data_IF_285032987685
#
_entry.id   IF_285032987685
#
_cell.length_a   1.000
_cell.length_b   1.000
_cell.length_c   1.000
_cell.angle_alpha   90.00
_cell.angle_beta   90.00
_cell.angle_gamma   90.00
#
_symmetry.space_group_name_H-M   'P 1'
#
loop_
_entity.id
_entity.type
_entity.pdbx_description
1 polymer ?
#
# COMPACT_ATOMS: atom_id res chain seq x y z
N UNK A 1 -6.06 39.59 -1.84
CA UNK A 1 -5.62 39.48 -0.37
C UNK A 1 -5.70 38.03 -0.13
N UNK A 2 -3.97 37.94 0.64
CA UNK A 2 -3.45 37.05 0.99
C UNK A 2 -3.83 35.78 1.99
N UNK A 3 -5.01 35.66 1.72
CA UNK A 3 -4.83 34.40 2.91
C UNK A 3 -4.12 33.29 2.86
N UNK A 4 -2.97 33.35 3.36
CA UNK A 4 -2.43 32.10 3.50
C UNK A 4 -3.27 30.70 4.22
N UNK A 5 -3.28 29.90 3.57
CA UNK A 5 -3.92 29.07 3.99
C UNK A 5 -3.08 27.99 5.28
N UNK A 6 -2.60 28.59 5.75
CA UNK A 6 -1.44 27.86 7.12
C UNK A 6 -2.63 27.27 7.90
N UNK A 7 -2.55 25.64 8.32
CA UNK A 7 -2.55 24.59 9.14
C UNK A 7 -2.47 25.65 10.69
N UNK A 8 -3.09 25.94 11.59
CA UNK A 8 -2.89 26.69 12.93
C UNK A 8 -1.56 25.66 13.05
N UNK A 9 -1.69 24.42 13.51
CA UNK A 9 -0.69 24.19 13.86
C UNK A 9 -0.36 22.76 13.53
N UNK A 10 1.15 22.50 12.72
CA UNK A 10 1.71 20.92 11.96
C UNK A 10 1.86 20.27 13.22
N UNK A 11 1.27 18.84 12.85
CA UNK A 11 1.39 17.75 13.95
C UNK A 11 2.64 17.02 13.30
N UNK A 12 3.78 16.72 14.13
CA UNK A 12 4.74 16.19 13.86
C UNK A 12 4.72 14.35 13.84
N UNK A 13 5.28 13.79 12.62
CA UNK A 13 4.54 12.36 11.88
C UNK A 13 5.48 11.71 13.22
N UNK A 14 6.43 12.17 14.08
CA UNK A 14 6.75 11.45 14.71
C UNK A 14 5.42 11.01 16.20
N UNK A 15 4.85 12.29 16.55
CA UNK A 15 3.98 11.64 16.99
C UNK A 15 2.52 11.35 17.01
N UNK A 16 2.15 10.88 15.93
CA UNK A 16 1.15 10.48 15.24
C UNK A 16 0.96 8.58 15.83
N UNK A 17 -0.10 8.68 16.45
CA UNK A 17 0.33 7.09 17.16
C UNK A 17 -0.41 5.87 16.72
N UNK A 18 -1.47 6.76 16.18
CA UNK A 18 -2.45 5.67 15.05
C UNK A 18 -3.86 6.45 14.11
N UNK A 19 -4.02 6.00 13.41
CA UNK A 19 -4.94 6.09 12.24
C UNK A 19 -6.05 5.26 12.43
N UNK A 20 -7.06 5.75 12.41
CA UNK A 20 -8.28 5.56 12.51
C UNK A 20 -9.26 5.38 11.02
N UNK A 21 -10.28 5.12 10.38
CA UNK A 21 -11.02 4.94 9.74
C UNK A 21 -12.74 4.27 9.71
N UNK A 22 -13.39 5.90 8.67
CA UNK A 22 -15.01 4.87 8.62
C UNK A 22 -15.69 5.31 10.02
N UNK A 23 -16.23 4.36 10.66
CA UNK A 23 -16.74 4.63 11.84
C UNK A 23 -16.07 4.56 13.48
N UNK A 24 -15.22 4.81 13.25
CA UNK A 24 -13.66 4.40 14.03
C UNK A 24 -13.51 6.11 14.18
N UNK A 25 -13.50 6.75 12.94
CA UNK A 25 -13.24 8.38 13.47
C UNK A 25 -13.93 9.24 14.14
N UNK A 26 -13.69 9.51 15.33
CA UNK A 26 -13.85 10.18 16.18
C UNK A 26 -15.32 11.31 15.50
N UNK A 27 -15.39 11.56 14.54
CA UNK A 27 -16.50 12.94 13.73
C UNK A 27 -17.20 12.13 13.06
N UNK A 28 -17.53 10.69 13.24
CA UNK A 28 -18.14 9.76 12.63
C UNK A 28 -19.04 8.95 13.41
N UNK A 29 -19.29 9.31 15.26
CA UNK A 29 -19.65 8.19 16.17
C UNK A 29 -21.14 8.84 16.52
N UNK A 30 -21.65 10.45 15.57
CA UNK A 30 -22.91 10.69 15.87
C UNK A 30 -24.19 9.95 15.53
N UNK A 31 -25.19 9.43 16.26
CA UNK A 31 -26.14 8.83 15.92
C UNK A 31 -27.39 9.16 15.05
N UNK A 32 -27.31 10.52 13.92
CA UNK A 32 -27.57 11.27 13.66
C UNK A 32 -27.31 11.33 12.09
N UNK A 33 -25.47 11.18 12.00
CA UNK A 33 -24.53 11.16 10.85
C UNK A 33 -24.83 9.77 10.22
N UNK A 34 -25.02 8.61 11.02
CA UNK A 34 -24.85 7.13 10.54
C UNK A 34 -26.49 6.83 9.77
N UNK A 35 -27.09 8.17 9.94
CA UNK A 35 -28.34 7.47 8.35
C UNK A 35 -28.02 8.25 7.01
N UNK A 36 -26.66 9.51 6.83
CA UNK A 36 -26.65 9.47 5.29
C UNK A 36 -25.25 9.02 5.04
N UNK A 37 -25.12 8.50 4.56
CA UNK A 37 -23.52 8.40 3.45
C UNK A 37 -22.77 7.14 3.86
N UNK A 38 -23.48 6.29 3.50
CA UNK A 38 -22.23 5.74 3.43
C UNK A 38 -21.01 5.66 2.55
N UNK A 39 -21.05 6.36 1.69
CA UNK A 39 -19.75 6.79 0.44
C UNK A 39 -18.74 7.78 1.85
N UNK A 40 -19.57 8.56 2.39
CA UNK A 40 -18.93 9.71 3.80
C UNK A 40 -17.66 8.92 4.42
N UNK A 41 -18.45 7.68 5.02
CA UNK A 41 -18.08 7.00 5.76
C UNK A 41 -16.78 6.02 5.14
N UNK A 42 -16.58 5.69 3.68
CA UNK A 42 -15.57 4.83 3.24
C UNK A 42 -14.50 6.08 3.49
N UNK A 43 -14.68 7.32 3.26
CA UNK A 43 -14.01 8.51 3.07
C UNK A 43 -12.79 9.36 3.78
N UNK A 44 -13.84 8.55 5.25
CA UNK A 44 -13.67 9.12 6.49
C UNK A 44 -11.87 8.23 7.09
N UNK A 45 -11.25 9.16 7.28
CA UNK A 45 -10.12 8.72 8.44
C UNK A 45 -9.41 9.94 9.39
N UNK A 46 -8.88 9.53 10.51
CA UNK A 46 -8.61 10.30 11.62
C UNK A 46 -7.10 9.92 11.97
N UNK A 47 -6.47 11.16 12.61
CA UNK A 47 -4.76 11.00 12.89
C UNK A 47 -4.89 11.20 14.33
N UNK A 48 -4.90 10.08 14.84
CA UNK A 48 -4.42 10.02 16.25
C UNK A 48 -2.83 10.30 16.59
N UNK A 49 -3.06 11.85 17.31
CA UNK A 49 -1.50 12.31 17.97
C UNK A 49 -1.38 12.68 19.11
N UNK A 50 -2.21 12.88 19.74
CA UNK A 50 -2.78 13.52 21.29
C UNK A 50 -3.35 12.56 21.68
N UNK A 51 -3.79 12.24 23.06
CA UNK A 51 -4.64 11.50 23.96
C UNK A 51 -6.37 12.17 23.89
N UNK A 52 -6.41 13.52 23.12
CA UNK A 52 -7.32 14.31 23.82
C UNK A 52 -7.64 14.79 22.14
N UNK A 53 -6.71 15.04 21.42
CA UNK A 53 -6.56 15.79 20.08
C UNK A 53 -6.77 14.77 19.23
N UNK A 54 -7.61 15.43 17.60
CA UNK A 54 -7.57 14.22 16.35
C UNK A 54 -7.30 15.10 15.48
N UNK A 55 -7.08 14.76 14.24
CA UNK A 55 -7.07 15.46 13.31
C UNK A 55 -7.98 14.32 12.34
N UNK A 56 -9.23 15.50 11.93
CA UNK A 56 -10.26 14.47 11.35
C UNK A 56 -10.68 15.30 9.76
N UNK A 57 -10.60 14.18 8.69
CA UNK A 57 -10.63 14.18 7.36
C UNK A 57 -11.71 13.40 6.39
N UNK A 58 -12.37 14.26 5.97
CA UNK A 58 -12.68 13.23 4.64
C UNK A 58 -12.04 13.58 3.34
N UNK A 59 -11.45 12.07 2.81
CA UNK A 59 -10.93 12.37 1.13
C UNK A 59 -12.14 13.08 0.06
N UNK A 60 -11.71 13.83 -1.04
CA UNK A 60 -12.58 14.02 -1.66
C UNK A 60 -13.34 13.04 -2.59
N UNK A 61 -12.34 11.79 -2.82
CA UNK A 61 -12.47 10.71 -3.66
C UNK A 61 -11.73 9.29 -2.68
N UNK A 62 -11.93 8.00 -3.57
CA UNK A 62 -11.15 6.66 -3.32
C UNK A 62 -9.65 6.89 -3.14
N UNK A 63 -9.62 7.18 -4.49
CA UNK A 63 -8.38 7.33 -4.95
C UNK A 63 -6.98 8.61 -3.59
N UNK A 64 -7.49 9.72 -3.23
CA UNK A 64 -7.04 9.90 -2.34
C UNK A 64 -6.96 9.74 -0.91
N UNK A 65 -7.96 8.74 -0.73
CA UNK A 65 -8.19 7.80 0.32
C UNK A 65 -7.31 7.01 0.58
N UNK A 66 -7.02 6.35 -0.64
CA UNK A 66 -5.78 4.97 -0.99
C UNK A 66 -4.38 6.00 -0.19
N UNK A 67 -4.13 7.00 -1.20
CA UNK A 67 -2.84 7.69 -1.12
C UNK A 67 -2.56 8.33 0.58
N UNK A 68 -4.04 8.73 1.42
CA UNK A 68 -3.81 9.48 2.38
C UNK A 68 -3.11 8.25 3.19
N UNK A 69 -3.78 6.69 3.22
CA UNK A 69 -3.93 5.98 4.55
C UNK A 69 -2.80 5.02 4.21
N UNK A 70 -2.65 4.45 2.78
CA UNK A 70 -1.56 4.22 2.36
C UNK A 70 -0.03 4.76 2.92
N UNK A 71 0.36 6.19 2.43
CA UNK A 71 1.18 7.16 2.56
C UNK A 71 1.59 7.20 4.01
N UNK A 72 0.32 7.53 5.11
CA UNK A 72 0.54 7.24 6.67
C UNK A 72 0.70 6.00 7.38
N UNK A 73 0.50 4.69 6.48
CA UNK A 73 0.64 3.32 6.66
C UNK A 73 2.19 3.20 6.65
N UNK A 74 2.78 3.65 5.92
CA UNK A 74 4.33 3.81 5.30
C UNK A 74 4.93 4.99 6.42
N UNK A 75 4.50 5.45 6.72
CA UNK A 75 5.40 6.16 7.76
C UNK A 75 5.59 5.94 9.25
N UNK A 76 4.42 4.88 9.40
CA UNK A 76 4.30 4.42 10.30
C UNK A 76 5.08 3.04 10.16
N UNK A 77 5.60 2.62 9.80
CA UNK A 77 6.00 1.25 9.26
C UNK A 77 5.42 0.16 8.94
N UNK A 78 4.04 0.29 8.46
CA UNK A 78 3.05 -0.09 8.50
C UNK A 78 2.81 -0.75 7.21
N UNK A 79 2.22 -2.08 6.43
CA UNK A 79 1.75 -2.52 5.34
C UNK A 79 0.84 -1.28 4.65
N UNK A 80 1.34 -0.87 3.59
CA UNK A 80 0.21 -0.62 2.69
C UNK A 80 -0.86 -1.34 2.29
N UNK A 81 -1.87 -1.59 1.82
CA UNK A 81 -2.95 -2.36 2.10
C UNK A 81 -4.46 -1.86 1.38
N UNK A 82 -4.48 -0.82 0.16
CA UNK A 82 -4.83 -0.31 -0.01
C UNK A 82 -4.98 -0.69 -1.15
N UNK A 83 -6.51 -0.72 -2.31
CA UNK A 83 -6.86 -1.46 -3.81
C UNK A 83 -5.74 -0.74 -4.64
N UNK A 84 -5.66 0.61 -4.43
CA UNK A 84 -4.46 1.51 -5.56
C UNK A 84 -3.30 1.06 -5.23
N UNK A 85 -2.46 0.66 -4.25
CA UNK A 85 -1.39 -0.38 -4.02
C UNK A 85 -1.28 -1.59 -4.60
N UNK A 86 -2.47 -2.72 -4.35
CA UNK A 86 -2.33 -3.90 -4.51
C UNK A 86 -2.77 -3.37 -6.36
N UNK A 87 -3.09 -2.59 -6.52
CA UNK A 87 -3.33 -2.74 -8.57
C UNK A 87 -2.16 -2.07 -9.13
N UNK A 88 -1.53 -1.28 -8.62
CA UNK A 88 0.00 -1.00 -8.88
C UNK A 88 0.76 -2.02 -8.78
N UNK A 89 0.85 -2.43 -7.59
CA UNK A 89 2.22 -3.94 -7.61
C UNK A 89 1.90 -4.48 -8.55
N UNK A 90 0.12 -5.71 -8.70
CA UNK A 90 0.20 -6.43 -9.66
C UNK A 90 0.65 -5.61 -11.40
N UNK A 91 0.73 -4.29 -11.04
CA UNK A 91 1.05 -3.43 -12.40
C UNK A 91 2.16 -3.93 -12.62
N UNK A 92 3.01 -3.53 -12.18
CA UNK A 92 4.84 -3.50 -11.67
C UNK A 92 5.09 -5.05 -11.61
N UNK A 93 4.64 -5.79 -11.21
CA UNK A 93 5.08 -7.16 -11.10
C UNK A 93 4.79 -8.24 -12.44
N UNK A 94 3.65 -7.56 -13.25
CA UNK A 94 3.03 -8.02 -14.44
C UNK A 94 4.52 -7.53 -15.41
N UNK A 95 5.09 -6.36 -15.34
CA UNK A 95 5.67 -6.23 -16.16
C UNK A 95 7.03 -6.31 -16.09
N UNK A 96 7.31 -6.53 -14.98
CA UNK A 96 8.95 -7.49 -14.23
C UNK A 96 9.13 -8.96 -15.00
N UNK A 97 7.65 -9.61 -14.14
CA UNK A 97 7.46 -11.28 -15.32
C UNK A 97 7.67 -11.16 -16.24
N UNK A 98 6.67 -10.14 -17.04
CA UNK A 98 7.05 -10.51 -18.46
C UNK A 98 8.31 -10.19 -19.08
N UNK A 99 8.96 -9.46 -18.80
CA UNK A 99 10.84 -8.99 -18.88
C UNK A 99 11.25 -10.37 -18.56
N UNK A 100 11.24 -10.91 -17.65
CA UNK A 100 11.94 -12.25 -16.97
C UNK A 100 11.48 -13.16 -17.89
N UNK A 101 10.54 -13.50 -18.62
CA UNK A 101 10.27 -14.01 -19.30
C UNK A 101 10.59 -14.50 -20.87
N UNK A 102 11.09 -13.29 -21.47
CA UNK A 102 11.15 -12.86 -22.95
C UNK A 102 12.03 -14.26 -23.00
N UNK A 103 12.92 -14.57 -22.81
CA UNK A 103 14.03 -15.63 -23.05
C UNK A 103 13.08 -16.76 -23.49
N UNK A 104 11.73 -16.96 -22.60
CA UNK A 104 11.20 -17.94 -22.78
C UNK A 104 10.04 -18.12 -23.57
N UNK A 105 10.05 -17.22 -24.53
CA UNK A 105 8.82 -16.97 -25.55
C UNK A 105 8.53 -18.74 -26.64
N UNK A 106 7.52 -18.57 -26.44
CA UNK A 106 7.24 -19.87 -27.04
C UNK A 106 7.69 -21.26 -26.41
N UNK A 107 8.10 -21.19 -24.91
CA UNK A 107 8.55 -22.64 -24.23
C UNK A 107 7.44 -22.79 -23.71
N UNK A 108 7.38 -24.18 -23.60
CA UNK A 108 5.89 -24.50 -22.90
C UNK A 108 6.63 -24.62 -21.43
N UNK A 109 6.56 -23.82 -20.37
CA UNK A 109 6.88 -23.46 -19.57
C UNK A 109 6.06 -25.20 -18.96
N UNK A 110 6.90 -26.07 -17.76
CA UNK A 110 6.53 -27.18 -17.05
C UNK A 110 5.03 -26.94 -16.07
N UNK A 111 4.48 -27.43 -15.89
CA UNK A 111 3.21 -27.18 -14.60
C UNK A 111 4.46 -27.67 -13.41
N UNK A 112 4.98 -28.51 -12.98
CA UNK A 112 6.12 -28.86 -11.96
C UNK A 112 7.35 -28.90 -12.03
N UNK A 113 8.28 -28.33 -10.95
CA UNK A 113 9.73 -28.35 -11.20
C UNK A 113 9.89 -29.49 -11.75
N UNK A 114 11.40 -29.66 -12.82
CA UNK A 114 12.11 -30.64 -13.47
C UNK A 114 12.67 -31.49 -12.50
N UNK A 115 12.65 -32.90 -12.85
CA UNK A 115 13.71 -33.55 -11.65
C UNK A 115 14.93 -32.91 -11.20
N UNK A 116 15.47 -32.79 -10.29
CA UNK A 116 17.38 -32.45 -10.06
C UNK A 116 18.10 -33.63 -10.43
N UNK A 117 18.77 -33.58 -11.60
CA UNK A 117 19.92 -34.44 -11.44
C UNK A 117 20.64 -34.76 -10.60
N UNK A 118 21.18 -36.23 -10.42
CA UNK A 118 22.02 -36.47 -9.30
C UNK A 118 23.99 -35.68 -9.83
N UNK A 119 24.36 -35.26 -9.24
CA UNK A 119 25.70 -34.70 -9.28
C UNK A 119 26.49 -35.52 -9.94
N UNK A 120 27.43 -34.78 -10.84
CA UNK A 120 28.11 -35.14 -11.89
C UNK A 120 29.13 -36.31 -11.04
N UNK A 121 29.33 -37.30 -11.02
CA UNK A 121 30.89 -38.53 -10.71
C UNK A 121 32.04 -37.95 -10.75
N UNK A 122 32.69 -36.98 -11.65
CA UNK A 122 33.63 -35.76 -11.70
C UNK A 122 33.40 -34.50 -12.03
N UNK A 123 34.09 -33.89 -11.78
CA UNK A 123 34.31 -32.05 -12.06
C UNK A 123 35.42 -32.25 -13.31
N UNK A 124 35.75 -32.81 -13.96
CA UNK A 124 36.67 -32.51 -15.28
C UNK A 124 36.14 -31.71 -16.28
N UNK A 125 35.72 -30.55 -16.28
CA UNK A 125 35.45 -29.75 -17.03
C UNK A 125 35.46 -29.56 -18.42
N UNK A 126 34.92 -29.61 -19.50
CA UNK A 126 35.46 -29.94 -20.92
C UNK A 126 35.75 -28.37 -21.33
N UNK A 127 35.64 -27.75 -20.72
CA UNK A 127 35.91 -26.27 -21.27
C UNK A 127 36.26 -25.36 -19.75
N UNK A 128 37.21 -25.06 -19.71
CA UNK A 128 38.19 -23.90 -18.79
C UNK A 128 37.68 -22.75 -18.93
N UNK A 129 37.17 -22.03 -18.28
CA UNK A 129 37.00 -20.74 -17.83
C UNK A 129 38.28 -19.67 -17.67
N UNK A 130 38.76 -18.99 -18.74
CA UNK A 130 39.95 -18.20 -19.01
C UNK A 130 39.58 -16.99 -19.04
#
# INVERSE_FOLDING_TARGET
LTETNSLPFPVPVADIKAIVTGKDCPHMKEKSALKQNKEVLELAFSILYDPDETLNFIAPNKYEYCIWIDGLSALLGKDMSSELTKSDLDTLLSMEMKLRLLDLENIQIPEAPPPVPKEPSSYDFVYHYG
#
